data_IF_925605402277
#
_entry.id   IF_925605402277
#
_cell.length_a   1.000
_cell.length_b   1.000
_cell.length_c   1.000
_cell.angle_alpha   90.00
_cell.angle_beta   90.00
_cell.angle_gamma   90.00
#
_symmetry.space_group_name_H-M   'P 1'
#
loop_
_entity.id
_entity.type
_entity.pdbx_description
1 polymer ?
#
# COMPACT_ATOMS: atom_id res chain seq x y z
N UNK A 1 -19.34 -1.53 35.81
CA UNK A 1 -20.02 -1.87 34.56
C UNK A 1 -19.02 -1.35 33.29
N UNK A 2 -18.20 -1.55 32.62
CA UNK A 2 -17.26 -1.17 31.63
C UNK A 2 -18.51 -1.16 30.61
N UNK A 3 -18.77 -0.10 29.66
CA UNK A 3 -19.40 -0.20 28.64
C UNK A 3 -18.45 -0.89 27.20
N UNK A 4 -18.38 -2.21 27.37
CA UNK A 4 -17.49 -2.33 25.95
C UNK A 4 -18.24 -2.30 24.93
N UNK A 5 -18.18 -1.37 23.66
CA UNK A 5 -18.94 -1.23 22.91
C UNK A 5 -17.94 -1.61 21.88
N UNK A 6 -18.53 -2.65 21.10
CA UNK A 6 -18.12 -3.96 19.91
C UNK A 6 -17.60 -2.92 18.96
N UNK A 7 -17.72 -2.01 18.37
CA UNK A 7 -17.73 -1.62 17.41
C UNK A 7 -16.49 -0.25 17.22
N UNK A 8 -15.36 -0.41 17.82
CA UNK A 8 -14.56 0.50 17.82
C UNK A 8 -13.23 -0.22 18.25
N UNK A 9 -12.57 -0.68 17.29
CA UNK A 9 -11.33 -1.58 17.13
C UNK A 9 -9.63 -0.52 17.00
N UNK A 10 -10.56 0.21 17.29
CA UNK A 10 -9.52 1.84 17.10
C UNK A 10 -8.22 1.36 18.25
N UNK A 11 -6.92 1.13 17.54
CA UNK A 11 -6.35 0.97 18.53
C UNK A 11 -5.56 2.48 19.21
N UNK A 12 -5.70 2.97 20.72
CA UNK A 12 -4.86 3.69 21.25
C UNK A 12 -3.80 3.92 21.65
N UNK A 13 -3.91 5.22 21.80
CA UNK A 13 -1.76 6.09 22.30
C UNK A 13 -1.71 4.96 23.03
N UNK A 14 -0.23 4.89 23.28
CA UNK A 14 0.36 4.25 24.12
C UNK A 14 0.10 2.22 23.96
N UNK A 15 -0.50 1.80 22.86
CA UNK A 15 -1.25 0.23 22.50
C UNK A 15 0.10 -0.05 22.10
N UNK A 16 0.43 -1.60 22.20
CA UNK A 16 1.50 -1.84 22.25
C UNK A 16 1.59 -3.22 21.12
N UNK A 17 1.73 -3.01 19.59
CA UNK A 17 2.17 -3.85 18.95
C UNK A 17 3.77 -4.63 19.18
N UNK A 18 3.90 -5.53 19.20
CA UNK A 18 5.26 -6.25 19.58
C UNK A 18 5.87 -5.38 20.19
N UNK A 19 7.12 -4.49 19.77
CA UNK A 19 7.91 -3.82 20.47
C UNK A 19 8.00 -2.09 20.04
N UNK A 20 6.94 -2.14 19.16
CA UNK A 20 5.84 -0.31 18.39
C UNK A 20 5.34 -0.23 19.20
N UNK A 21 4.85 1.36 19.74
CA UNK A 21 4.27 1.82 20.52
C UNK A 21 3.71 2.70 19.85
N UNK A 22 2.13 2.69 19.80
CA UNK A 22 0.73 3.52 19.02
C UNK A 22 0.96 5.36 19.22
N UNK A 23 1.60 6.13 18.62
CA UNK A 23 1.39 7.32 18.82
C UNK A 23 0.43 7.96 18.86
N UNK A 24 -0.34 7.85 17.45
CA UNK A 24 -1.53 8.39 16.86
C UNK A 24 -2.42 7.56 15.76
N UNK A 25 -3.07 7.60 15.36
CA UNK A 25 -4.19 6.82 13.88
C UNK A 25 -3.87 8.03 13.26
N UNK A 26 -2.92 7.93 11.48
CA UNK A 26 -2.49 8.97 10.80
C UNK A 26 -3.64 9.13 9.44
N UNK A 27 -4.37 7.58 9.55
CA UNK A 27 -4.73 7.11 7.98
C UNK A 27 -5.96 6.08 8.26
N UNK A 28 -6.70 5.96 7.72
CA UNK A 28 -7.98 4.79 7.35
C UNK A 28 -9.04 4.79 5.98
N UNK A 29 -9.01 3.60 5.75
CA UNK A 29 -9.64 3.67 4.05
C UNK A 29 -9.97 1.99 3.94
N UNK A 30 -10.25 1.22 3.15
CA UNK A 30 -10.48 -0.05 2.51
C UNK A 30 -9.24 -0.98 2.99
N UNK A 31 -8.35 -0.69 2.74
CA UNK A 31 -7.12 -1.40 3.14
C UNK A 31 -6.79 -1.62 4.81
N UNK A 32 -7.60 -0.94 5.84
CA UNK A 32 -7.31 -1.11 7.12
C UNK A 32 -6.88 0.34 7.42
N UNK A 33 -5.99 0.48 8.90
CA UNK A 33 -5.81 1.12 9.49
C UNK A 33 -4.31 1.85 9.40
N UNK A 34 -3.74 2.48 9.25
CA UNK A 34 -2.60 3.16 9.75
C UNK A 34 -2.42 3.90 10.63
N UNK A 35 -1.41 4.29 11.65
CA UNK A 35 -0.77 4.39 12.90
C UNK A 35 0.84 5.09 13.00
N UNK A 36 1.08 5.91 13.08
CA UNK A 36 2.23 6.84 13.63
C UNK A 36 2.83 5.56 14.85
N UNK A 37 3.74 5.22 14.96
CA UNK A 37 4.32 4.43 16.00
C UNK A 37 5.80 4.68 16.22
N UNK A 38 6.38 4.31 17.52
CA UNK A 38 7.39 4.26 18.39
C UNK A 38 8.09 2.85 17.73
N UNK A 39 9.67 2.73 17.27
CA UNK A 39 10.41 1.53 17.22
C UNK A 39 11.09 1.71 18.27
N UNK A 40 10.42 1.07 19.50
CA UNK A 40 11.30 1.18 20.90
C UNK A 40 12.71 0.24 21.03
N UNK A 41 13.01 -0.32 19.80
CA UNK A 41 14.34 -1.07 20.00
C UNK A 41 15.35 -0.12 18.80
N UNK A 42 14.67 0.69 18.10
CA UNK A 42 15.34 1.12 17.13
C UNK A 42 15.56 2.73 17.82
N UNK A 43 14.45 3.40 18.13
CA UNK A 43 14.28 4.29 18.79
C UNK A 43 13.86 5.46 17.63
N UNK A 44 13.38 4.95 16.85
CA UNK A 44 12.45 5.51 15.61
C UNK A 44 11.06 5.76 15.29
N UNK A 45 10.45 6.25 14.47
CA UNK A 45 9.42 6.34 14.15
C UNK A 45 8.61 5.91 12.81
N UNK A 46 7.78 4.88 12.77
CA UNK A 46 7.74 4.29 11.87
C UNK A 46 5.91 4.31 11.57
N UNK A 47 5.60 4.30 10.28
CA UNK A 47 4.37 3.68 9.91
C UNK A 47 4.22 2.21 10.14
N UNK A 48 2.98 1.83 10.70
CA UNK A 48 2.05 0.18 10.98
C UNK A 48 0.62 1.12 10.44
N UNK A 49 1.01 0.03 9.02
CA UNK A 49 -0.33 -0.48 8.60
C UNK A 49 -1.30 -1.70 9.12
N UNK A 50 -2.12 -1.53 9.88
CA UNK A 50 -3.13 -2.52 10.63
C UNK A 50 -3.86 -2.93 9.21
N UNK A 51 -4.19 -4.38 9.08
CA UNK A 51 -4.90 -4.90 7.83
C UNK A 51 -6.30 -5.27 8.34
N UNK A 52 -7.00 -5.52 7.88
CA UNK A 52 -8.95 -5.81 8.47
C UNK A 52 -8.52 -7.56 8.83
N UNK A 53 -8.82 -8.02 9.55
CA UNK A 53 -8.77 -9.42 10.37
C UNK A 53 -9.34 -10.45 9.46
N UNK A 54 -10.41 -9.80 8.57
CA UNK A 54 -10.75 -10.86 7.22
C UNK A 54 -9.85 -11.38 6.36
N UNK A 55 -8.63 -10.72 6.52
CA UNK A 55 -7.27 -10.84 5.27
C UNK A 55 -6.50 -12.35 6.41
N UNK A 56 -6.73 -12.39 7.51
CA UNK A 56 -5.91 -13.51 7.77
C UNK A 56 -7.24 -15.12 8.32
N UNK A 57 -8.64 -14.22 8.01
CA UNK A 57 -9.55 -15.65 8.25
C UNK A 57 -8.84 -17.04 7.28
N UNK A 58 -8.35 -16.81 5.87
CA UNK A 58 -8.26 -17.64 4.97
C UNK A 58 -6.39 -18.02 4.64
N UNK A 59 -5.92 -19.30 5.42
CA UNK A 59 -4.58 -19.17 5.41
C UNK A 59 -3.73 -18.80 4.27
N UNK A 60 -4.66 -19.23 3.46
CA UNK A 60 -3.91 -18.80 1.65
C UNK A 60 -3.89 -17.77 1.72
N UNK A 61 -4.72 -16.65 1.93
CA UNK A 61 -4.66 -15.29 2.02
C UNK A 61 -3.02 -14.46 2.65
N UNK A 62 -3.16 -14.83 4.18
CA UNK A 62 -2.13 -14.37 4.98
C UNK A 62 -0.84 -15.38 4.37
N UNK A 63 -0.55 -16.46 4.06
CA UNK A 63 0.71 -16.80 3.16
C UNK A 63 0.84 -15.91 1.98
N UNK A 64 0.15 -15.65 1.08
CA UNK A 64 0.28 -14.66 -0.12
C UNK A 64 0.53 -13.37 0.43
N UNK A 65 0.10 -12.88 1.75
CA UNK A 65 0.22 -11.25 1.96
C UNK A 65 1.77 -11.56 2.70
N UNK A 66 2.24 -12.63 3.48
CA UNK A 66 3.59 -12.56 3.68
C UNK A 66 4.55 -12.24 2.67
N UNK A 67 4.19 -13.28 1.65
CA UNK A 67 5.13 -13.85 0.57
C UNK A 67 5.44 -12.64 -0.36
N UNK A 68 4.29 -11.75 -0.08
CA UNK A 68 4.38 -10.31 -1.30
C UNK A 68 5.00 -8.74 -0.41
N UNK A 69 4.72 -9.06 1.13
CA UNK A 69 5.76 -8.09 2.05
C UNK A 69 6.79 -8.95 1.83
N UNK A 70 7.48 -10.04 2.14
CA UNK A 70 8.86 -10.23 1.82
C UNK A 70 9.80 -10.03 0.64
N UNK A 71 8.72 -9.95 -0.46
CA UNK A 71 9.22 -9.67 -2.27
C UNK A 71 9.17 -8.17 -2.20
N UNK A 72 8.71 -7.41 -1.52
CA UNK A 72 8.36 -6.11 -1.26
C UNK A 72 9.62 -5.57 -0.49
N UNK A 73 9.74 -6.14 0.62
CA UNK A 73 10.61 -5.59 1.71
C UNK A 73 12.14 -5.81 0.84
N UNK A 74 12.26 -6.61 0.29
CA UNK A 74 13.75 -6.88 -0.50
C UNK A 74 13.99 -5.81 -1.62
N UNK A 75 13.01 -4.98 -1.80
CA UNK A 75 13.02 -3.43 -2.55
C UNK A 75 13.52 -2.36 -2.15
N UNK A 76 14.65 -1.91 -1.95
CA UNK A 76 15.82 -0.84 -1.70
C UNK A 76 15.68 -0.08 -2.67
N UNK A 77 15.03 1.38 -2.81
CA UNK A 77 15.20 2.20 -3.84
C UNK A 77 14.44 3.19 -3.12
N UNK A 78 14.71 4.45 -3.73
CA UNK A 78 14.36 6.03 -3.37
C UNK A 78 13.01 6.53 -3.42
N UNK A 79 12.69 5.65 -4.85
CA UNK A 79 10.80 6.30 -5.27
C UNK A 79 10.07 4.89 -4.70
N UNK A 80 10.54 3.35 -3.69
CA UNK A 80 9.97 2.67 -3.32
C UNK A 80 9.50 3.09 -1.82
N UNK A 81 8.60 2.91 -1.05
CA UNK A 81 8.45 3.05 0.36
C UNK A 81 8.77 1.82 0.73
N UNK A 82 9.43 1.97 1.50
CA UNK A 82 10.50 1.17 2.31
C UNK A 82 9.96 0.25 3.94
N UNK A 83 9.49 -1.01 3.57
CA UNK A 83 9.05 -1.92 4.61
C UNK A 83 10.17 -2.55 5.80
N UNK A 84 9.78 -2.26 6.89
CA UNK A 84 11.09 -2.35 7.73
C UNK A 84 10.07 -3.93 8.48
N UNK A 85 8.83 -4.61 8.74
CA UNK A 85 8.83 -5.49 8.79
C UNK A 85 7.41 -5.83 9.14
N UNK A 86 6.75 -7.11 9.35
CA UNK A 86 5.57 -7.96 8.99
C UNK A 86 5.38 -8.89 10.44
N UNK A 87 3.75 -8.75 10.69
CA UNK A 87 3.81 -9.73 11.49
C UNK A 87 1.88 -9.56 11.66
N UNK A 88 1.54 -10.09 12.89
CA UNK A 88 0.19 -10.35 13.39
C UNK A 88 -0.12 -9.63 14.66
N UNK A 89 -1.31 -8.98 14.76
CA UNK A 89 -1.87 -8.51 16.39
C UNK A 89 -3.27 -8.77 16.20
N UNK A 90 -3.65 -9.64 17.75
CA UNK A 90 -4.56 -9.80 17.60
C UNK A 90 -5.92 -10.66 16.28
N UNK A 91 -4.85 -11.39 15.42
CA UNK A 91 -5.10 -12.24 14.45
C UNK A 91 -5.02 -11.15 12.92
N UNK A 92 -4.92 -9.86 13.16
CA UNK A 92 -5.08 -9.06 12.19
C UNK A 92 -3.70 -8.81 11.79
N UNK A 93 -3.23 -8.94 10.52
CA UNK A 93 -1.89 -8.70 9.39
C UNK A 93 -1.38 -7.20 10.18
N UNK A 94 -0.08 -6.99 10.07
CA UNK A 94 0.48 -5.64 10.08
C UNK A 94 1.53 -5.30 9.33
N UNK A 95 1.92 -4.55 8.47
CA UNK A 95 2.89 -4.26 7.94
C UNK A 95 3.57 -3.00 8.57
N UNK A 96 4.72 -2.70 8.64
CA UNK A 96 6.07 -1.53 9.39
C UNK A 96 6.54 -0.81 8.51
N UNK A 97 6.77 0.07 7.99
CA UNK A 97 7.04 0.63 7.20
C UNK A 97 7.61 2.07 7.48
N UNK A 98 8.55 3.14 6.42
CA UNK A 98 9.20 4.33 6.60
C UNK A 98 7.51 5.40 7.05
N UNK A 99 7.75 5.94 7.83
CA UNK A 99 6.79 7.18 8.43
C UNK A 99 7.37 7.82 7.14
N UNK A 100 6.42 8.45 6.28
CA UNK A 100 6.53 9.41 5.05
C UNK A 100 5.72 11.00 5.67
N UNK A 101 6.12 11.80 5.02
CA UNK A 101 5.75 13.16 5.63
C UNK A 101 5.49 14.14 4.43
N UNK A 102 4.42 14.02 4.07
CA UNK A 102 3.47 14.85 2.71
C UNK A 102 2.06 14.60 2.44
N UNK A 103 1.89 14.29 1.47
CA UNK A 103 0.21 13.78 0.56
C UNK A 103 0.57 12.71 -0.31
N UNK A 104 -0.78 12.51 -0.63
CA UNK A 104 -0.83 11.47 -2.11
C UNK A 104 -1.21 12.19 -3.44
N UNK A 105 -0.70 11.40 -4.14
CA UNK A 105 -0.49 12.15 -5.27
C UNK A 105 -2.19 12.73 -5.64
N UNK A 106 -3.08 11.64 -4.91
CA UNK A 106 -4.34 12.06 -5.75
C UNK A 106 -4.51 13.51 -4.91
N UNK A 107 -4.84 13.36 -3.73
CA UNK A 107 -4.94 14.90 -2.89
C UNK A 107 -4.37 16.37 -3.47
N UNK A 108 -2.85 15.59 -3.77
CA UNK A 108 -2.26 17.19 -4.37
C UNK A 108 -3.20 17.48 -6.23
N UNK A 109 -3.17 16.17 -6.74
CA UNK A 109 -3.95 16.83 -7.96
C UNK A 109 -5.24 16.94 -8.24
N UNK A 110 -6.51 16.93 -7.03
CA UNK A 110 -7.46 17.45 -6.73
C UNK A 110 -7.12 19.09 -6.19
N UNK A 111 -6.16 19.29 -5.43
CA UNK A 111 -5.88 20.69 -4.95
C UNK A 111 -5.57 21.76 -6.10
N UNK A 112 -4.21 21.25 -6.84
CA UNK A 112 -3.37 22.00 -7.51
C UNK A 112 -3.48 21.13 -8.79
N UNK A 113 -3.13 22.37 -9.99
CA UNK A 113 -2.65 21.89 -11.31
C UNK A 113 -1.26 22.04 -11.31
N UNK A 114 -0.58 20.86 -11.65
CA UNK A 114 0.52 20.68 -11.81
C UNK A 114 1.64 21.03 -12.54
N UNK A 115 2.93 21.48 -12.63
CA UNK A 115 3.39 22.47 -13.59
C UNK A 115 4.03 21.24 -14.66
N UNK A 116 3.62 21.36 -15.81
CA UNK A 116 4.47 19.80 -16.64
C UNK A 116 5.66 19.81 -16.49
N UNK A 117 6.47 20.74 -16.13
CA UNK A 117 7.76 20.47 -15.74
C UNK A 117 8.18 19.35 -14.16
N UNK A 118 7.37 19.96 -13.40
CA UNK A 118 7.02 18.58 -12.02
C UNK A 118 6.10 17.73 -12.44
N UNK A 119 5.31 17.35 -13.49
CA UNK A 119 4.66 16.40 -14.19
C UNK A 119 5.32 15.06 -14.63
N UNK A 120 6.95 15.79 -15.13
CA UNK A 120 7.42 14.99 -16.02
C UNK A 120 8.87 14.66 -15.01
N UNK A 121 8.97 15.40 -13.72
CA UNK A 121 9.88 14.91 -12.69
C UNK A 121 9.43 13.45 -12.11
N UNK A 122 7.87 13.68 -11.50
CA UNK A 122 7.08 13.03 -11.26
C UNK A 122 7.17 11.87 -11.54
N UNK A 123 7.12 11.65 -12.74
CA UNK A 123 6.79 10.72 -14.21
C UNK A 123 8.06 9.93 -14.08
N UNK A 124 9.36 10.39 -14.20
CA UNK A 124 10.62 9.88 -13.89
C UNK A 124 10.72 9.30 -12.81
N UNK A 125 10.79 9.86 -11.56
CA UNK A 125 10.95 8.74 -10.75
C UNK A 125 9.76 7.63 -10.16
N UNK A 126 8.73 8.23 -10.50
CA UNK A 126 7.44 6.64 -10.44
C UNK A 126 8.35 5.56 -11.82
N UNK A 127 8.47 6.07 -13.30
CA UNK A 127 9.19 4.81 -13.96
C UNK A 127 10.18 4.40 -13.30
N UNK A 128 11.64 4.87 -12.70
CA UNK A 128 12.42 4.77 -11.73
C UNK A 128 12.38 3.52 -10.70
N UNK A 129 11.19 3.50 -9.93
CA UNK A 129 10.78 2.51 -9.00
C UNK A 129 10.42 1.67 -9.82
N UNK A 130 9.78 1.98 -10.44
CA UNK A 130 8.60 0.39 -11.16
C UNK A 130 9.98 -0.37 -12.10
N UNK A 131 10.86 0.22 -12.90
CA UNK A 131 11.95 -0.47 -12.97
C UNK A 131 12.70 -1.04 -12.29
N UNK A 132 13.16 -0.75 -11.11
CA UNK A 132 13.53 -1.23 -9.71
C UNK A 132 12.89 -2.30 -9.54
N UNK A 133 11.79 -2.51 -9.24
CA UNK A 133 10.96 -3.68 -8.98
C UNK A 133 11.06 -4.76 -10.06
N UNK A 134 10.42 -4.66 -11.19
CA UNK A 134 10.04 -4.99 -12.80
C UNK A 134 11.76 -6.04 -12.93
N UNK A 135 12.75 -5.00 -12.50
CA UNK A 135 14.10 -6.22 -12.86
C UNK A 135 14.58 -7.35 -11.66
N UNK A 136 13.49 -7.31 -10.26
CA UNK A 136 13.23 -8.55 -9.41
C UNK A 136 11.77 -9.01 -10.18
N UNK A 137 11.33 -8.93 -10.70
CA UNK A 137 10.20 -9.89 -11.40
C UNK A 137 8.97 -9.33 -10.37
N UNK A 138 8.63 -7.96 -9.37
CA UNK A 138 7.46 -7.59 -8.74
C UNK A 138 6.93 -6.83 -10.25
N UNK A 139 5.59 -6.85 -9.99
CA UNK A 139 4.70 -6.29 -10.84
C UNK A 139 3.81 -5.57 -9.79
N UNK A 140 3.41 -4.04 -9.78
CA UNK A 140 2.40 -3.55 -9.11
C UNK A 140 1.08 -3.94 -8.83
N UNK A 141 0.52 -4.09 -10.40
CA UNK A 141 -0.63 -4.22 -10.58
C UNK A 141 -1.77 -3.64 -9.95
N UNK A 142 -1.67 -2.49 -9.38
CA UNK A 142 -2.40 -1.45 -9.28
C UNK A 142 -2.13 -0.08 -8.68
N UNK A 143 -1.50 0.41 -10.20
CA UNK A 143 -0.80 1.63 -9.66
C UNK A 143 -1.78 2.36 -10.06
N UNK A 144 -2.14 3.66 -8.92
CA UNK A 144 -3.21 4.89 -9.27
C UNK A 144 -2.49 6.06 -7.91
N UNK A 145 -3.05 7.17 -8.69
CA UNK A 145 -2.71 8.32 -8.13
C UNK A 145 -2.71 7.94 -5.86
N UNK A 146 -4.07 7.09 -5.85
CA UNK A 146 -3.80 6.84 -4.28
C UNK A 146 -2.45 6.36 -3.88
N UNK A 147 -1.84 5.44 -4.69
CA UNK A 147 -0.72 4.87 -4.43
C UNK A 147 0.44 5.35 -4.48
N UNK A 148 0.54 6.54 -5.26
CA UNK A 148 1.81 7.50 -4.88
C UNK A 148 1.56 8.92 -3.79
N UNK A 149 2.85 8.54 -3.30
CA UNK A 149 2.97 9.67 -2.13
C UNK A 149 3.96 10.59 -2.25
N UNK A 150 3.87 12.08 -2.56
CA UNK A 150 4.55 12.80 -2.55
C UNK A 150 4.85 13.91 -1.27
N UNK A 151 6.21 13.34 -0.89
CA UNK A 151 6.75 13.86 0.20
C UNK A 151 7.33 15.28 0.04
N UNK A 152 7.53 16.08 1.64
CA UNK A 152 7.77 17.40 1.61
C UNK A 152 8.64 17.90 0.76
N UNK A 153 9.64 17.02 0.62
CA UNK A 153 11.25 17.50 -0.22
C UNK A 153 11.08 16.75 -1.93
N UNK A 154 9.47 16.91 -2.00
CA UNK A 154 8.76 16.59 -3.72
C UNK A 154 9.76 14.93 -4.14
N UNK A 155 9.82 14.33 -3.31
CA UNK A 155 10.14 12.86 -3.84
C UNK A 155 8.82 12.18 -4.05
N UNK A 156 8.74 11.46 -5.24
CA UNK A 156 7.56 10.37 -5.25
C UNK A 156 7.96 8.88 -4.87
N UNK A 157 7.39 8.51 -3.58
CA UNK A 157 7.23 6.99 -3.07
C UNK A 157 6.42 6.41 -4.02
N UNK A 158 6.22 5.21 -4.37
CA UNK A 158 5.36 4.09 -4.82
C UNK A 158 4.56 3.42 -3.54
N UNK A 159 3.53 3.39 -3.21
CA UNK A 159 2.89 2.52 -2.01
C UNK A 159 2.74 1.14 -2.72
N UNK A 160 2.17 0.16 -1.50
CA UNK A 160 1.05 -0.54 -1.37
C UNK A 160 1.80 -1.81 -3.15
N UNK A 161 3.05 -2.15 -3.02
CA UNK A 161 3.11 -3.08 -3.76
C UNK A 161 2.57 -4.59 -3.98
N UNK A 162 2.17 -5.24 -4.65
CA UNK A 162 1.23 -6.02 -4.44
C UNK A 162 0.16 -6.64 -3.60
N UNK A 163 -0.08 -5.48 -2.88
CA UNK A 163 -1.45 -5.90 -1.70
C UNK A 163 -2.78 -5.87 -2.63
N UNK A 164 -2.59 -5.85 -4.14
CA UNK A 164 -3.66 -5.96 -4.91
C UNK A 164 -4.67 -6.94 -4.57
N UNK A 165 -3.81 -8.35 -4.84
CA UNK A 165 -3.94 -9.80 -4.78
C UNK A 165 -5.08 -9.70 -3.79
N UNK A 166 -4.81 -9.49 -2.15
CA UNK A 166 -5.56 -9.76 -1.30
C UNK A 166 -6.94 -9.19 -1.45
N UNK A 167 -7.28 -8.52 -2.23
CA UNK A 167 -8.62 -8.00 -2.52
C UNK A 167 -9.79 -8.50 -3.93
N UNK A 168 -9.03 -9.68 -4.55
CA UNK A 168 -9.69 -10.11 -5.51
C UNK A 168 -9.67 -11.71 -6.39
N UNK A 169 -9.90 -12.39 -5.49
CA UNK A 169 -9.90 -14.10 -5.96
C UNK A 169 -11.54 -14.38 -5.77
N UNK A 170 -12.36 -13.71 -5.94
CA UNK A 170 -13.77 -14.08 -6.06
C UNK A 170 -14.24 -14.39 -7.82
N UNK A 171 -13.47 -13.86 -8.36
CA UNK A 171 -13.89 -13.69 -9.93
C UNK A 171 -12.95 -14.18 -10.84
N UNK A 172 -11.36 -14.54 -10.71
CA UNK A 172 -10.37 -14.90 -11.81
C UNK A 172 -10.25 -15.98 -12.01
N UNK A 173 -10.56 -17.24 -11.23
CA UNK A 173 -10.60 -18.06 -11.71
C UNK A 173 -11.79 -19.13 -12.66
N UNK A 174 -12.28 -17.97 -13.15
CA UNK A 174 -13.39 -18.47 -14.30
C UNK A 174 -13.61 -17.66 -15.51
N UNK A 175 -12.64 -16.75 -15.78
CA UNK A 175 -11.96 -16.31 -16.36
C UNK A 175 -11.31 -15.83 -17.42
N UNK A 176 -9.88 -16.17 -17.03
CA UNK A 176 -8.60 -16.46 -17.40
C UNK A 176 -8.05 -16.78 -19.01
N UNK A 177 -8.97 -17.67 -19.51
CA UNK A 177 -8.89 -18.87 -20.47
C UNK A 177 -9.40 -18.14 -21.68
N UNK A 178 -10.76 -17.93 -21.56
CA UNK A 178 -11.60 -17.17 -22.69
C UNK A 178 -11.26 -15.42 -22.99
N UNK A 179 -10.88 -15.11 -22.52
CA UNK A 179 -10.44 -13.45 -22.67
C UNK A 179 -9.48 -13.25 -23.22
N UNK A 180 -8.59 -13.90 -23.83
CA UNK A 180 -7.44 -13.66 -23.93
C UNK A 180 -7.53 -13.85 -25.84
N UNK A 181 -8.56 -14.36 -26.30
CA UNK A 181 -9.08 -14.64 -27.67
C UNK A 181 -10.04 -13.63 -28.15
N UNK A 182 -10.78 -12.57 -27.49
CA UNK A 182 -11.71 -12.26 -28.22
C UNK A 182 -11.13 -10.38 -28.64
N UNK A 183 -9.64 -9.33 -28.19
CA UNK A 183 -9.20 -8.65 -28.46
C UNK A 183 -8.09 -8.22 -29.95
N UNK A 184 -8.77 -8.95 -30.74
CA UNK A 184 -8.02 -8.75 -31.92
C UNK A 184 -8.71 -7.87 -32.69
N UNK A 185 -8.48 -6.33 -32.95
CA UNK A 185 -9.01 -5.41 -33.98
C UNK A 185 -10.17 -4.61 -34.21
N UNK A 186 -10.51 -3.76 -33.22
CA UNK A 186 -11.44 -2.71 -33.70
C UNK A 186 -10.10 -1.85 -33.83
N UNK A 187 -9.87 -0.90 -34.78
CA UNK A 187 -9.20 0.23 -34.55
C UNK A 187 -10.16 1.54 -34.55
N UNK A 188 -9.78 2.29 -32.74
CA UNK A 188 -10.84 3.38 -32.49
C UNK A 188 -11.15 3.28 -31.31
N UNK A 189 -10.46 1.83 -30.21
CA UNK A 189 -11.39 2.02 -29.32
C UNK A 189 -10.17 2.19 -27.98
N UNK A 190 -10.26 3.39 -27.82
CA UNK A 190 -9.21 4.50 -26.68
C UNK A 190 -9.52 3.50 -25.43
N UNK A 191 -8.45 2.51 -24.73
CA UNK A 191 -8.96 2.16 -23.55
C UNK A 191 -8.55 3.04 -22.48
N UNK A 192 -9.11 3.76 -21.48
CA UNK A 192 -8.94 4.72 -20.58
C UNK A 192 -10.05 4.84 -19.90
N UNK A 193 -10.09 4.60 -18.45
CA UNK A 193 -11.28 4.42 -17.64
C UNK A 193 -11.74 5.57 -17.40
N UNK A 194 -13.13 6.32 -18.25
CA UNK A 194 -13.67 7.29 -17.39
C UNK A 194 -14.45 7.11 -16.34
N UNK A 195 -14.46 7.49 -15.53
CA UNK A 195 -15.08 7.82 -14.33
C UNK A 195 -15.32 9.18 -13.51
#
# INVERSE_FOLDING_TARGET
MLNLDPMNNELSAGTAISHYRIVSKIGAGGMGEVYRARDTRLDREVAIKLLPAEVSTEADRLQRFEQEARATSALNHPNILTVYDIGTHEGSPYIVAELLEGEELRDRLDAVTIPLRKTIDYAQQIVSGLSAAHEKGIVHRDLKPENLFVTNDDRVKILDFGLAKLRGDRNDERGSEDATRKVLTNPGVVMGTVG
#
